data_IF_870878927605
#
_entry.id   IF_870878927605
#
_cell.length_a   1.000
_cell.length_b   1.000
_cell.length_c   1.000
_cell.angle_alpha   90.00
_cell.angle_beta   90.00
_cell.angle_gamma   90.00
#
_symmetry.space_group_name_H-M   'P 1'
#
loop_
_entity.id
_entity.type
_entity.pdbx_description
1 polymer ?
#
# COMPACT_ATOMS: atom_id res chain seq x y z
N UNK A 1 5.67 -13.01 17.92
CA UNK A 1 4.67 -12.96 16.90
C UNK A 1 3.75 -13.57 17.28
N UNK A 2 2.35 -12.78 17.16
CA UNK A 2 0.90 -13.48 17.31
C UNK A 2 1.14 -14.47 16.33
N UNK A 3 0.67 -16.19 16.75
CA UNK A 3 -0.26 -17.12 16.71
C UNK A 3 -1.72 -16.52 16.29
N UNK A 4 -2.80 -16.50 15.14
CA UNK A 4 -3.60 -16.36 14.97
C UNK A 4 -4.53 -17.34 14.04
N UNK A 5 -5.31 -17.85 14.78
CA UNK A 5 -6.37 -18.58 14.53
C UNK A 5 -7.37 -18.13 13.27
N UNK A 6 -7.54 -18.90 12.27
CA UNK A 6 -8.48 -18.72 11.10
C UNK A 6 -9.19 -19.94 10.91
N UNK A 7 -10.62 -19.52 11.35
CA UNK A 7 -11.08 -20.60 10.56
C UNK A 7 -11.92 -20.45 9.33
N UNK A 8 -11.69 -21.59 8.96
CA UNK A 8 -12.42 -21.51 7.20
C UNK A 8 -12.83 -22.89 7.50
N UNK A 9 -13.81 -22.98 5.97
CA UNK A 9 -14.19 -24.06 5.15
C UNK A 9 -13.77 -24.31 3.75
N UNK A 10 -13.37 -25.61 3.86
CA UNK A 10 -12.82 -25.82 2.95
C UNK A 10 -13.79 -25.75 1.03
N UNK A 11 -13.12 -25.74 -0.05
CA UNK A 11 -14.59 -25.55 -0.90
C UNK A 11 -13.88 -26.22 -2.02
N UNK A 12 -14.74 -26.95 -2.89
CA UNK A 12 -14.50 -27.78 -4.08
C UNK A 12 -15.13 -26.85 -5.17
N UNK A 13 -16.27 -25.99 -5.06
CA UNK A 13 -16.76 -25.33 -6.27
C UNK A 13 -15.95 -23.85 -6.39
N UNK A 14 -15.87 -23.32 -7.76
CA UNK A 14 -14.96 -22.10 -7.50
C UNK A 14 -15.47 -21.65 -9.06
N UNK A 15 -16.73 -21.82 -9.16
CA UNK A 15 -17.37 -20.85 -10.31
C UNK A 15 -17.81 -19.35 -9.91
N UNK A 16 -17.72 -18.43 -10.62
CA UNK A 16 -17.79 -17.10 -10.65
C UNK A 16 -19.11 -16.74 -9.54
N UNK A 17 -20.28 -17.41 -10.18
CA UNK A 17 -21.12 -17.01 -9.36
C UNK A 17 -21.76 -17.92 -7.82
N UNK A 18 -20.66 -18.50 -7.23
CA UNK A 18 -20.48 -19.04 -6.20
C UNK A 18 -19.84 -18.56 -6.03
N UNK A 19 -18.44 -17.76 -5.90
CA UNK A 19 -17.66 -16.93 -5.18
C UNK A 19 -18.44 -15.34 -5.36
N UNK A 20 -19.37 -15.08 -5.83
CA UNK A 20 -19.98 -13.77 -5.96
C UNK A 20 -21.19 -13.79 -4.62
N UNK A 21 -21.73 -14.82 -4.48
CA UNK A 21 -22.81 -15.43 -3.25
C UNK A 21 -21.66 -15.25 -2.13
N UNK A 22 -20.55 -15.90 -1.89
CA UNK A 22 -19.87 -16.12 -0.87
C UNK A 22 -19.51 -14.66 0.17
N UNK A 23 -18.69 -13.93 -1.17
CA UNK A 23 -18.70 -12.38 -0.79
C UNK A 23 -19.85 -11.61 -0.62
N UNK A 24 -20.88 -11.73 -1.23
CA UNK A 24 -22.26 -11.25 -0.41
C UNK A 24 -23.03 -11.83 1.20
N UNK A 25 -22.23 -12.91 1.34
CA UNK A 25 -22.85 -13.64 2.42
C UNK A 25 -21.68 -13.09 3.62
N UNK A 26 -20.79 -12.83 3.23
CA UNK A 26 -19.65 -12.07 4.17
C UNK A 26 -18.31 -13.16 4.41
N UNK A 27 -18.37 -14.01 3.21
CA UNK A 27 -17.11 -14.76 3.29
C UNK A 27 -16.40 -14.23 2.32
N UNK A 28 -14.94 -14.26 2.81
CA UNK A 28 -13.52 -14.34 1.65
C UNK A 28 -12.74 -15.33 1.20
N UNK A 29 -13.46 -16.00 -0.02
CA UNK A 29 -12.56 -16.92 -0.80
C UNK A 29 -11.42 -17.19 -0.46
N UNK A 30 -10.58 -17.93 -0.06
CA UNK A 30 -8.74 -18.02 -0.31
C UNK A 30 -8.24 -19.08 -0.79
N UNK A 31 -6.92 -19.36 -1.12
CA UNK A 31 -5.96 -20.28 -1.61
C UNK A 31 -5.21 -20.17 -0.78
N UNK A 32 -4.89 -22.00 -0.27
CA UNK A 32 -3.82 -22.31 0.73
C UNK A 32 -2.93 -23.37 -0.19
N UNK A 33 -1.50 -22.71 -0.40
CA UNK A 33 -0.72 -24.11 -1.02
C UNK A 33 0.43 -24.23 0.02
N UNK A 34 1.14 -25.27 -0.27
CA UNK A 34 2.60 -25.20 0.15
C UNK A 34 3.44 -25.76 -0.62
N UNK A 35 4.61 -26.21 -0.55
CA UNK A 35 5.57 -27.10 -1.31
C UNK A 35 5.10 -28.54 -0.58
N UNK A 36 5.23 -29.01 0.44
CA UNK A 36 4.76 -30.15 1.01
C UNK A 36 3.63 -30.65 0.78
N UNK A 37 2.06 -30.01 0.23
CA UNK A 37 0.76 -30.32 0.44
C UNK A 37 -0.22 -29.68 -0.97
N UNK A 38 -0.80 -30.60 -1.37
CA UNK A 38 -1.31 -30.17 -2.64
C UNK A 38 -2.49 -28.76 -2.19
N UNK A 39 -2.48 -27.35 -3.45
CA UNK A 39 -3.05 -26.47 -2.89
C UNK A 39 -4.69 -26.74 -3.11
N UNK A 40 -5.39 -25.97 -1.63
CA UNK A 40 -6.90 -26.16 -1.70
C UNK A 40 -7.56 -24.87 -1.24
N UNK A 41 -8.92 -24.86 -1.99
CA UNK A 41 -9.33 -23.76 -1.88
C UNK A 41 -10.34 -23.91 -0.36
N UNK A 42 -10.12 -22.30 0.35
CA UNK A 42 -11.10 -22.53 1.29
C UNK A 42 -11.92 -21.25 1.25
N UNK A 43 -13.19 -20.66 2.07
CA UNK A 43 -13.71 -19.52 2.49
C UNK A 43 -13.54 -19.29 3.89
N UNK A 44 -13.32 -18.23 4.37
CA UNK A 44 -13.34 -17.32 5.75
C UNK A 44 -14.28 -16.06 6.16
N UNK A 45 -14.53 -16.74 7.43
CA UNK A 45 -15.63 -15.12 7.40
C UNK A 45 -14.39 -13.78 7.52
N UNK A 46 -15.26 -12.71 6.65
CA UNK A 46 -14.69 -11.56 7.05
C UNK A 46 -14.17 -10.92 7.95
N UNK A 47 -14.92 -11.07 9.03
CA UNK A 47 -14.79 -10.80 10.03
C UNK A 47 -13.18 -11.32 10.86
N UNK A 48 -13.19 -13.04 10.80
CA UNK A 48 -11.48 -13.07 11.17
C UNK A 48 -10.51 -12.85 10.27
N UNK A 49 -10.80 -12.56 8.77
CA UNK A 49 -10.01 -12.09 7.96
C UNK A 49 -9.22 -10.79 8.48
N UNK A 50 -10.47 -9.42 8.46
CA UNK A 50 -9.99 -8.23 8.71
C UNK A 50 -9.16 -7.92 9.56
N UNK A 51 -9.18 -8.77 11.10
CA UNK A 51 -8.46 -9.02 12.02
C UNK A 51 -6.48 -8.74 12.09
N UNK A 52 -6.40 -9.83 10.83
CA UNK A 52 -4.96 -9.71 10.75
C UNK A 52 -4.55 -9.40 9.20
N UNK A 53 -5.51 -8.88 8.36
CA UNK A 53 -4.88 -8.16 6.83
C UNK A 53 -4.94 -7.27 7.24
N UNK A 54 -5.43 -5.97 8.11
CA UNK A 54 -5.17 -4.70 7.98
C UNK A 54 -3.72 -4.14 9.77
N UNK A 55 -3.48 -5.46 10.04
CA UNK A 55 -2.02 -5.23 10.44
C UNK A 55 -0.96 -4.65 9.65
N UNK A 56 -0.34 -4.03 10.08
CA UNK A 56 1.03 -3.37 9.44
C UNK A 56 2.15 -4.67 9.35
N UNK A 57 1.69 -5.76 10.46
CA UNK A 57 2.72 -6.93 10.69
C UNK A 57 2.67 -7.95 9.65
N UNK A 58 3.67 -8.50 9.53
CA UNK A 58 3.47 -10.13 9.46
C UNK A 58 3.13 -11.29 10.11
N UNK A 59 2.24 -11.80 10.13
CA UNK A 59 1.24 -12.48 11.03
C UNK A 59 1.39 -14.25 10.39
N UNK A 60 1.85 -14.94 11.71
CA UNK A 60 1.85 -16.65 11.35
C UNK A 60 0.17 -16.99 11.47
N UNK A 61 -0.23 -17.43 10.39
CA UNK A 61 -1.24 -18.03 10.54
C UNK A 61 -1.87 -19.06 10.69
N UNK A 62 -2.54 -20.01 11.47
CA UNK A 62 -2.85 -21.33 11.95
C UNK A 62 -4.24 -21.32 11.24
N UNK A 63 -4.24 -22.25 10.09
CA UNK A 63 -5.35 -21.89 9.23
C UNK A 63 -6.31 -23.68 10.28
N UNK A 64 -7.60 -23.48 10.39
CA UNK A 64 -8.46 -24.48 11.33
C UNK A 64 -9.26 -24.92 9.94
N UNK A 65 -9.59 -25.84 9.22
CA UNK A 65 -10.41 -26.26 8.63
C UNK A 65 -11.51 -27.16 9.19
N UNK A 66 -12.60 -26.88 9.14
CA UNK A 66 -13.67 -27.64 10.05
C UNK A 66 -13.58 -29.08 9.67
N UNK A 67 -13.23 -29.94 9.03
CA UNK A 67 -13.36 -31.34 8.97
C UNK A 67 -11.88 -32.04 8.79
N UNK A 68 -10.76 -30.75 9.29
CA UNK A 68 -9.18 -31.73 9.49
C UNK A 68 -8.89 -31.06 11.03
N UNK A 69 -8.52 -32.18 11.89
CA UNK A 69 -7.84 -32.05 13.40
C UNK A 69 -6.57 -31.00 12.86
N UNK A 70 -5.82 -31.12 11.40
CA UNK A 70 -4.61 -30.92 11.14
C UNK A 70 -4.45 -29.14 11.35
N UNK A 71 -3.73 -28.40 11.62
CA UNK A 71 -3.22 -27.06 11.97
C UNK A 71 -2.92 -26.58 11.23
N UNK A 72 -2.94 -25.89 10.16
CA UNK A 72 -1.69 -25.89 8.76
C UNK A 72 -1.67 -24.73 9.08
N UNK A 73 0.23 -24.66 9.35
CA UNK A 73 0.76 -23.27 9.42
C UNK A 73 0.94 -22.39 8.43
N UNK A 74 0.77 -20.92 8.70
CA UNK A 74 0.68 -20.31 6.82
C UNK A 74 0.83 -18.91 6.75
N UNK A 75 1.13 -18.24 5.65
CA UNK A 75 1.36 -16.10 6.11
C UNK A 75 0.65 -15.89 4.83
N UNK A 76 0.50 -15.14 4.99
CA UNK A 76 -0.36 -14.42 3.82
C UNK A 76 0.95 -13.68 2.62
N UNK A 77 0.53 -14.49 1.42
CA UNK A 77 1.03 -13.82 0.50
C UNK A 77 0.84 -13.16 -0.17
N UNK A 78 -0.43 -13.12 -0.89
CA UNK A 78 -0.84 -11.68 -0.77
C UNK A 78 -2.65 -11.71 -0.37
N UNK A 79 -2.87 -9.43 -0.79
CA UNK A 79 -4.24 -10.07 -0.14
C UNK A 79 -4.76 -8.65 -1.42
N UNK A 80 -5.69 -9.57 -2.02
CA UNK A 80 -6.93 -8.42 -2.81
C UNK A 80 -8.06 -7.79 -2.41
N UNK A 81 -8.06 -6.36 -2.90
CA UNK A 81 -9.28 -5.53 -2.21
C UNK A 81 -9.46 -4.95 -3.12
N UNK A 82 -11.06 -5.13 -2.75
CA UNK A 82 -11.92 -4.02 -3.70
C UNK A 82 -11.37 -2.73 -3.86
N UNK A 83 -11.86 -2.06 -4.75
CA UNK A 83 -10.77 -0.48 -5.03
C UNK A 83 -11.73 0.82 -4.22
N UNK A 84 -12.94 0.41 -4.41
CA UNK A 84 -13.85 1.02 -4.32
C UNK A 84 -14.86 1.00 -2.94
N UNK A 85 -14.45 -0.34 -2.38
CA UNK A 85 -15.39 -0.45 -1.28
C UNK A 85 -14.72 -1.13 0.12
N UNK A 86 -12.63 -0.81 -0.42
CA UNK A 86 -12.23 -1.37 0.43
C UNK A 86 -12.10 -3.01 1.27
N UNK A 87 -12.82 -3.66 0.98
CA UNK A 87 -13.30 -4.83 1.06
C UNK A 87 -12.43 -5.96 0.47
N UNK A 88 -11.63 -6.83 1.90
CA UNK A 88 -10.51 -7.89 1.26
C UNK A 88 -11.42 -8.76 0.24
N UNK A 89 -11.46 -9.14 -0.83
CA UNK A 89 -12.18 -10.11 -2.03
C UNK A 89 -11.72 -11.23 -1.81
N UNK A 90 -10.00 -11.46 -1.92
CA UNK A 90 -9.12 -13.06 -2.10
C UNK A 90 -7.80 -12.64 -1.23
N UNK A 91 -7.93 -13.74 -0.91
CA UNK A 91 -6.58 -14.23 -0.27
C UNK A 91 -5.50 -14.99 -0.04
N UNK A 92 -4.22 -14.59 -0.59
CA UNK A 92 -3.69 -16.24 -0.64
C UNK A 92 -2.66 -16.76 0.60
N UNK A 93 -2.62 -17.97 1.07
CA UNK A 93 -2.02 -18.23 2.03
C UNK A 93 -0.86 -19.24 1.50
N UNK A 94 0.56 -18.74 2.28
CA UNK A 94 1.58 -19.77 1.58
C UNK A 94 2.02 -20.89 3.11
N UNK A 95 1.64 -22.01 2.95
CA UNK A 95 1.90 -22.82 3.99
C UNK A 95 3.22 -22.83 4.39
N UNK A 96 3.76 -22.75 5.66
CA UNK A 96 5.19 -22.53 6.12
C UNK A 96 5.57 -24.52 6.13
N UNK A 97 6.44 -24.43 5.62
CA UNK A 97 7.69 -25.75 5.80
C UNK A 97 8.72 -25.60 6.28
N UNK A 98 9.45 -26.24 7.31
CA UNK A 98 10.24 -26.59 7.56
C UNK A 98 11.54 -26.94 7.56
N UNK A 99 12.47 -25.92 6.91
CA UNK A 99 13.96 -25.98 6.43
C UNK A 99 14.07 -25.62 4.82
N UNK A 100 13.11 -25.17 4.87
CA UNK A 100 12.38 -24.30 3.42
C UNK A 100 13.08 -22.99 3.47
N UNK A 101 13.61 -22.37 2.27
CA UNK A 101 13.39 -20.84 2.18
C UNK A 101 12.37 -20.17 1.43
N UNK A 102 11.66 -19.37 1.74
CA UNK A 102 10.32 -18.48 1.31
C UNK A 102 10.87 -16.86 1.11
N UNK A 103 10.02 -16.83 -0.10
CA UNK A 103 10.18 -15.07 -0.59
C UNK A 103 9.16 -14.11 0.27
N UNK A 104 8.97 -13.48 1.05
CA UNK A 104 8.00 -12.81 1.55
C UNK A 104 8.17 -11.64 1.33
N UNK A 105 7.10 -10.51 1.33
CA UNK A 105 7.39 -9.21 1.38
C UNK A 105 7.01 -8.78 3.22
N UNK A 106 8.04 -8.02 3.65
CA UNK A 106 7.97 -7.17 5.21
C UNK A 106 8.14 -5.86 4.94
N UNK A 107 7.04 -5.60 6.02
CA UNK A 107 6.46 -4.23 5.85
C UNK A 107 8.05 -3.33 7.03
N UNK A 108 8.00 -2.18 6.20
CA UNK A 108 8.72 -1.43 6.50
C UNK A 108 8.75 -0.41 7.76
N UNK A 109 9.06 -0.19 8.50
CA UNK A 109 8.94 0.80 9.95
C UNK A 109 9.98 1.50 10.37
N UNK A 110 9.36 3.19 10.14
CA UNK A 110 10.67 4.29 10.55
C UNK A 110 10.53 4.59 12.14
N UNK A 111 11.27 4.10 12.67
CA UNK A 111 11.99 4.53 13.86
C UNK A 111 12.56 5.47 14.23
N UNK A 112 12.22 6.94 14.84
CA UNK A 112 12.80 7.72 15.56
C UNK A 112 12.40 9.33 15.07
N UNK A 113 12.59 10.31 15.34
CA UNK A 113 12.18 11.54 14.85
C UNK A 113 13.38 12.35 13.67
N UNK A 114 13.58 12.59 12.44
CA UNK A 114 14.77 12.58 11.89
C UNK A 114 15.05 14.11 11.99
N UNK A 115 16.06 14.58 12.22
CA UNK A 115 16.84 16.08 12.53
C UNK A 115 16.67 16.85 10.76
N UNK A 116 16.31 16.47 10.14
CA UNK A 116 15.62 17.17 9.28
C UNK A 116 14.54 17.63 8.93
N UNK A 117 13.81 16.82 9.93
CA UNK A 117 12.32 16.96 10.18
C UNK A 117 12.42 18.00 11.34
N UNK A 118 13.12 18.44 11.81
CA UNK A 118 13.15 19.57 13.18
C UNK A 118 13.35 21.08 12.27
N UNK A 119 14.37 20.69 11.34
CA UNK A 119 14.80 21.66 10.20
C UNK A 119 13.62 21.86 9.27
N UNK A 120 12.58 21.65 9.40
CA UNK A 120 11.55 22.06 8.23
C UNK A 120 11.11 20.89 7.24
N UNK A 121 12.21 20.14 7.28
CA UNK A 121 11.95 18.95 5.96
C UNK A 121 11.13 18.20 6.03
N UNK A 122 10.67 17.13 5.22
CA UNK A 122 9.45 16.16 5.07
C UNK A 122 10.30 14.95 4.83
N UNK A 123 9.99 13.94 5.69
CA UNK A 123 10.18 12.53 5.64
C UNK A 123 9.67 11.81 4.13
N UNK A 124 9.80 11.33 3.33
CA UNK A 124 9.15 11.00 2.35
C UNK A 124 9.79 9.31 2.49
N UNK A 125 9.32 8.47 3.01
CA UNK A 125 9.43 6.97 2.52
C UNK A 125 8.82 6.31 0.96
N UNK A 126 9.82 5.81 0.12
CA UNK A 126 9.45 5.67 -0.83
C UNK A 126 9.29 4.41 -0.92
N UNK A 127 9.52 3.15 -0.19
CA UNK A 127 9.37 2.10 -0.21
C UNK A 127 9.17 1.22 1.11
N UNK A 128 7.42 0.91 1.14
CA UNK A 128 6.87 0.09 2.27
C UNK A 128 7.37 -0.97 2.52
N UNK A 129 7.71 -1.50 1.62
CA UNK A 129 7.54 -3.27 1.77
C UNK A 129 9.33 -3.83 1.06
N UNK A 130 9.78 -4.83 1.68
CA UNK A 130 10.72 -5.50 1.36
C UNK A 130 10.70 -7.02 1.17
N UNK A 131 11.28 -7.19 -0.45
CA UNK A 131 10.76 -8.43 -0.45
C UNK A 131 12.18 -9.07 -0.09
N UNK A 132 11.90 -10.18 0.75
CA UNK A 132 13.08 -10.72 1.47
C UNK A 132 13.02 -12.73 1.43
N UNK A 133 13.84 -13.10 1.14
CA UNK A 133 14.25 -14.63 1.18
C UNK A 133 14.65 -14.94 3.23
N UNK A 134 13.94 -15.65 3.78
CA UNK A 134 14.64 -16.08 4.97
C UNK A 134 13.57 -17.38 5.20
N UNK A 135 14.35 -18.32 6.40
CA UNK A 135 13.68 -19.56 6.79
C UNK A 135 12.52 -19.09 8.05
N UNK A 136 11.70 -19.91 7.88
CA UNK A 136 10.26 -19.52 8.43
C UNK A 136 10.48 -19.55 10.14
N UNK A 137 11.83 -19.89 10.48
CA UNK A 137 11.90 -19.59 11.88
C UNK A 137 12.90 -18.10 12.55
N UNK A 138 12.92 -17.41 11.15
CA UNK A 138 13.82 -15.91 11.16
C UNK A 138 12.98 -14.96 10.48
N UNK A 139 11.59 -15.25 9.80
CA UNK A 139 10.57 -14.51 9.62
C UNK A 139 10.78 -13.33 10.64
N UNK A 140 11.14 -11.58 10.13
CA UNK A 140 10.71 -10.78 11.57
C UNK A 140 9.32 -9.80 10.84
N UNK A 141 8.54 -10.13 11.81
CA UNK A 141 6.82 -9.15 12.07
C UNK A 141 7.58 -7.74 10.75
N UNK A 142 8.22 -6.94 11.48
CA UNK A 142 8.03 -6.00 10.99
C UNK A 142 10.20 -5.78 10.41
N UNK A 143 10.54 -4.74 9.49
CA UNK A 143 11.68 -4.02 9.49
C UNK A 143 11.75 -2.89 10.30
N UNK A 144 12.46 -2.35 11.01
CA UNK A 144 12.77 -0.85 11.44
C UNK A 144 13.96 -0.54 10.89
N UNK A 145 13.90 0.49 10.65
CA UNK A 145 14.60 1.89 10.25
C UNK A 145 14.96 3.22 11.00
N UNK A 146 15.59 2.94 11.94
CA UNK A 146 16.23 4.38 12.49
C UNK A 146 16.20 5.51 11.21
N UNK A 147 15.92 6.29 11.86
CA UNK A 147 15.51 7.73 10.92
C UNK A 147 16.26 8.68 11.61
N UNK A 148 16.66 8.74 12.74
CA UNK A 148 16.97 9.90 13.79
C UNK A 148 18.10 10.80 13.41
N UNK A 149 19.01 10.16 12.70
CA UNK A 149 20.26 11.17 12.10
C UNK A 149 20.37 11.55 11.16
N UNK A 150 19.01 11.35 10.23
CA UNK A 150 19.36 12.15 8.74
C UNK A 150 18.36 13.58 9.05
N UNK A 151 19.64 14.24 8.16
CA UNK A 151 19.66 15.56 7.86
C UNK A 151 18.79 16.16 6.39
N UNK A 152 18.15 16.85 5.94
CA UNK A 152 17.80 17.12 5.45
C UNK A 152 18.54 16.82 3.66
N UNK A 153 17.84 16.70 2.54
CA UNK A 153 18.42 15.86 0.91
C UNK A 153 19.90 14.33 1.53
N UNK A 154 19.33 13.56 2.64
CA UNK A 154 19.65 12.62 2.98
C UNK A 154 19.06 11.76 2.73
N UNK A 155 19.14 10.09 2.36
CA UNK A 155 19.05 8.92 2.16
C UNK A 155 18.65 7.65 2.47
N UNK A 156 18.06 7.07 2.74
CA UNK A 156 18.86 5.58 3.15
C UNK A 156 18.62 4.85 2.10
N UNK A 157 18.95 3.99 1.35
CA UNK A 157 19.34 2.87 0.63
C UNK A 157 18.77 1.50 1.32
N UNK A 158 18.54 0.14 0.34
CA UNK A 158 18.87 -1.03 0.81
C UNK A 158 19.73 -1.69 1.05
N UNK A 159 20.93 -1.06 0.52
CA UNK A 159 22.44 -1.25 1.24
C UNK A 159 22.79 -1.07 2.44
N UNK A 160 22.20 -0.39 2.83
CA UNK A 160 22.71 -0.05 4.45
C UNK A 160 22.06 -0.43 5.12
N UNK A 161 20.87 -1.60 4.60
CA UNK A 161 20.31 -2.56 5.72
C UNK A 161 21.01 -3.64 6.40
N UNK A 162 21.76 -3.56 7.59
CA UNK A 162 22.46 -5.01 7.72
C UNK A 162 21.34 -5.90 8.46
N UNK A 163 20.28 -7.19 8.08
CA UNK A 163 19.23 -7.72 8.57
C UNK A 163 20.15 -9.04 8.78
N UNK A 164 20.31 -9.76 10.05
CA UNK A 164 21.10 -11.10 10.35
C UNK A 164 19.76 -12.04 9.95
N UNK A 165 19.98 -12.84 9.45
CA UNK A 165 19.16 -14.10 8.58
C UNK A 165 18.78 -13.84 7.76
N UNK A 166 18.35 -12.43 7.37
CA UNK A 166 17.22 -12.59 6.04
C UNK A 166 18.33 -11.95 5.25
N UNK A 167 17.79 -12.44 3.89
CA UNK A 167 18.30 -12.07 2.70
C UNK A 167 17.92 -10.88 1.77
N UNK A 168 17.74 -10.06 1.51
CA UNK A 168 16.94 -9.03 0.83
C UNK A 168 17.26 -9.33 -0.64
N UNK A 169 16.09 -9.65 -1.97
CA UNK A 169 16.37 -9.75 -2.63
C UNK A 169 15.96 -8.23 -3.68
N UNK A 170 15.67 -7.09 -2.97
CA UNK A 170 15.27 -5.92 -3.89
C UNK A 170 16.86 -5.46 -4.37
N UNK A 171 17.25 -4.87 -5.25
CA UNK A 171 18.41 -4.24 -5.80
C UNK A 171 18.89 -2.85 -4.60
N UNK A 172 20.04 -3.12 -4.31
CA UNK A 172 20.92 -2.67 -3.74
C UNK A 172 20.82 -0.76 -3.16
N UNK A 173 20.38 -0.15 -4.52
CA UNK A 173 20.34 0.74 -5.22
C UNK A 173 18.67 1.71 -4.75
N UNK A 174 17.51 0.74 -4.03
CA UNK A 174 16.36 1.18 -4.25
C UNK A 174 16.94 2.34 -2.79
N UNK A 175 15.85 2.84 -2.93
CA UNK A 175 15.74 4.12 -1.64
C UNK A 175 14.51 3.63 -0.71
N UNK A 176 14.72 3.25 0.16
CA UNK A 176 13.97 3.49 1.22
C UNK A 176 13.21 4.39 1.82
N UNK A 177 13.90 5.72 2.70
CA UNK A 177 13.56 6.94 2.99
C UNK A 177 14.52 7.94 2.40
N UNK A 178 14.11 9.09 2.48
CA UNK A 178 15.08 10.12 2.05
C UNK A 178 13.76 11.23 2.94
N UNK A 179 14.79 12.36 3.51
CA UNK A 179 14.27 13.70 3.92
C UNK A 179 14.56 14.96 2.97
N UNK A 180 13.02 15.51 2.38
CA UNK A 180 13.13 16.44 1.21
C UNK A 180 13.20 17.72 2.07
N UNK A 181 14.00 18.70 1.69
CA UNK A 181 13.84 20.26 1.97
C UNK A 181 12.27 20.56 1.72
N UNK A 182 11.37 21.97 2.17
CA UNK A 182 10.46 22.26 2.38
C UNK A 182 10.33 22.83 0.90
N UNK A 183 9.53 22.62 -0.13
CA UNK A 183 9.16 23.41 -1.04
C UNK A 183 9.00 24.98 -0.39
N UNK A 184 9.59 26.15 0.03
CA UNK A 184 9.36 27.54 0.45
C UNK A 184 7.84 27.73 -0.82
N UNK A 185 7.37 28.35 -0.06
CA UNK A 185 5.84 28.62 -1.03
C UNK A 185 6.29 30.37 -1.16
N UNK A 186 6.73 30.41 -2.05
CA UNK A 186 6.77 31.56 -3.01
C UNK A 186 5.28 32.04 -2.91
N UNK A 187 4.99 32.94 -1.34
CA UNK A 187 4.13 34.05 -1.92
C UNK A 187 4.37 35.02 -2.88
N UNK A 188 3.76 35.26 -3.89
CA UNK A 188 3.59 35.51 -5.09
C UNK A 188 3.64 37.24 -4.01
N UNK A 189 5.02 37.95 -3.92
CA UNK A 189 5.01 39.41 -3.38
C UNK A 189 3.79 40.17 -4.17
N UNK A 190 2.73 40.60 -3.12
CA UNK A 190 2.52 41.85 -3.11
C UNK A 190 3.19 42.77 -3.64
N UNK A 191 2.81 43.50 -4.52
CA UNK A 191 3.57 44.65 -4.88
C UNK A 191 2.63 45.93 -4.26
N UNK A 192 3.35 46.20 -2.93
CA UNK A 192 2.42 47.10 -2.42
C UNK A 192 2.69 48.53 -3.15
N UNK A 193 2.03 49.38 -3.57
CA UNK A 193 1.61 50.99 -3.56
C UNK A 193 2.78 51.50 -4.52
N UNK A 194 2.67 52.17 -5.64
CA UNK A 194 1.23 53.34 -5.46
C UNK A 194 1.58 54.72 -5.93
N UNK A 195 1.85 55.63 -5.86
CA UNK A 195 2.30 56.99 -6.60
C UNK A 195 3.97 57.69 -7.24
N UNK A 196 3.91 58.29 -8.16
CA UNK A 196 3.29 59.86 -8.64
C UNK A 196 3.21 59.26 -10.24
N UNK A 197 2.20 60.09 -11.38
CA UNK A 197 2.21 61.41 -11.78
C UNK A 197 1.17 61.11 -12.49
N UNK A 198 -0.57 62.19 -12.10
CA UNK A 198 -1.24 62.07 -13.04
C UNK A 198 -1.02 62.80 -14.24
N UNK A 199 -1.54 62.14 -15.18
CA UNK A 199 -2.42 63.23 -16.20
C UNK A 199 -3.55 62.91 -16.41
N UNK A 200 -4.68 63.59 -16.36
CA UNK A 200 -6.24 63.40 -16.66
C UNK A 200 -6.49 64.32 -18.27
N UNK A 201 -7.24 64.14 -18.85
CA UNK A 201 -8.42 62.92 -19.57
C UNK A 201 -8.95 63.72 -20.77
N UNK A 202 -9.30 62.57 -21.46
CA UNK A 202 -9.80 62.50 -22.68
C UNK A 202 -10.99 61.40 -23.27
N UNK A 203 -12.07 61.41 -22.44
CA UNK A 203 -13.10 60.70 -22.76
C UNK A 203 -13.59 59.22 -24.23
N UNK A 204 -14.63 58.94 -23.90
CA UNK A 204 -14.80 57.31 -24.76
C UNK A 204 -15.64 57.15 -26.04
N UNK A 205 -15.54 56.31 -26.65
CA UNK A 205 -17.27 56.37 -27.77
C UNK A 205 -17.21 54.54 -27.43
N UNK A 206 -18.26 53.86 -27.59
CA UNK A 206 -19.64 52.97 -27.30
C UNK A 206 -19.69 52.61 -28.37
N UNK A 207 -20.11 51.19 -28.69
CA UNK A 207 -20.73 50.32 -29.29
C UNK A 207 -20.81 50.44 -31.14
N UNK A 208 -20.83 48.98 -31.47
CA UNK A 208 -21.43 48.94 -32.57
C UNK A 208 -21.34 47.19 -33.14
N UNK A 209 -21.98 46.03 -32.64
CA UNK A 209 -23.10 45.77 -33.19
C UNK A 209 -23.48 45.76 -34.61
N UNK A 210 -23.81 44.45 -34.99
CA UNK A 210 -24.65 43.74 -36.22
C UNK A 210 -24.46 42.41 -36.29
N UNK A 211 -24.53 41.14 -35.86
CA UNK A 211 -25.89 41.25 -36.00
C UNK A 211 -26.50 40.51 -37.67
N UNK A 212 -26.21 39.35 -38.39
CA UNK A 212 -27.06 38.72 -39.09
C UNK A 212 -26.98 37.01 -39.20
N UNK A 213 -27.09 37.06 -38.32
CA UNK A 213 -28.64 35.84 -38.48
C UNK A 213 -28.79 35.23 -39.87
N UNK A 214 -29.38 34.18 -39.73
CA UNK A 214 -30.52 33.60 -41.03
C UNK A 214 -29.53 32.40 -41.40
N UNK A 215 -29.24 31.14 -41.12
CA UNK A 215 -30.79 30.04 -41.72
C UNK A 215 -31.14 29.99 -43.09
N UNK A 216 -30.14 28.58 -43.28
CA UNK A 216 -31.50 27.76 -44.53
C UNK A 216 -30.64 26.59 -44.93
N UNK A 217 -31.39 25.35 -43.79
CA UNK A 217 -31.85 24.83 -44.59
C UNK A 217 -31.17 23.65 -45.99
N UNK A 218 -30.92 22.67 -46.57
CA UNK A 218 -31.80 21.65 -45.32
C UNK A 218 -31.87 20.80 -46.97
N UNK A 219 -31.83 19.34 -46.69
CA UNK A 219 -32.09 17.99 -47.73
C UNK A 219 -31.34 17.59 -48.59
N UNK A 220 -31.28 15.73 -47.93
CA UNK A 220 -31.02 14.79 -48.72
C UNK A 220 -29.84 14.59 -48.94
#
# INVERSE_FOLDING_TARGET
MAEIVLNAEKREKSTQSVLNELRKNGYVPGTFYSKEKEAFSFAAHNVDVNRFVFTSETNIINLKINDDKEELRGIIKDVQFDPITDKVTHIDILGLTAGQTLQLEIPVTLTGDAVGVKEGGSVQQSTHKLDVECLPRHIPEQIEIDVTDLSIGDSIHVKDLNLENVKILNAETVMLVSVIAPRAIEEPEETLEDEILADEPAEPEVIGKGKSEDENEGDQ
#
